data_IF_233270473979
#
_entry.id   IF_233270473979
#
_cell.length_a   1.000
_cell.length_b   1.000
_cell.length_c   1.000
_cell.angle_alpha   90.00
_cell.angle_beta   90.00
_cell.angle_gamma   90.00
#
_symmetry.space_group_name_H-M   'P 1'
#
loop_
_entity.id
_entity.type
_entity.pdbx_description
1 polymer ?
#
# COMPACT_ATOMS: atom_id res chain seq x y z
N UNK A 1 -9.02 -9.76 28.21
CA UNK A 1 -8.82 -8.16 27.81
C UNK A 1 -7.62 -7.44 27.80
N UNK A 2 -6.81 -7.98 26.45
CA UNK A 2 -5.41 -7.53 26.31
C UNK A 2 -5.68 -6.07 26.29
N UNK A 3 -4.68 -5.10 26.79
CA UNK A 3 -4.71 -4.07 26.73
C UNK A 3 -3.71 -3.98 25.06
N UNK A 4 -4.68 -3.46 24.43
CA UNK A 4 -3.92 -3.58 22.62
C UNK A 4 -3.24 -2.16 23.20
N UNK A 5 -1.81 -2.25 23.38
CA UNK A 5 -0.89 -1.48 23.70
C UNK A 5 -0.92 -0.64 22.03
N UNK A 6 -0.71 0.92 23.22
CA UNK A 6 -0.45 1.48 21.77
C UNK A 6 0.76 1.39 20.59
N UNK A 7 1.57 0.77 21.40
CA UNK A 7 2.64 -0.26 20.61
C UNK A 7 2.13 -0.93 19.31
N UNK A 8 1.56 -1.79 20.56
CA UNK A 8 0.97 -2.72 19.15
C UNK A 8 0.16 -2.18 17.57
N UNK A 9 -0.58 -1.17 17.98
CA UNK A 9 -1.03 -0.32 16.97
C UNK A 9 -0.68 -0.34 16.38
N UNK A 10 0.73 0.52 16.99
CA UNK A 10 1.66 1.18 15.62
C UNK A 10 2.26 0.36 14.52
N UNK A 11 2.97 -0.76 15.47
CA UNK A 11 3.64 -1.80 15.13
C UNK A 11 3.05 -2.40 14.01
N UNK A 12 1.44 -2.77 13.80
CA UNK A 12 0.37 -2.78 12.61
C UNK A 12 0.59 -2.20 12.10
N UNK A 13 0.25 -1.05 12.23
CA UNK A 13 0.19 0.27 11.14
C UNK A 13 1.43 0.17 10.87
N UNK A 14 2.98 -0.15 11.22
CA UNK A 14 4.16 0.38 10.80
C UNK A 14 4.06 -1.15 9.37
N UNK A 15 4.18 -2.06 9.75
CA UNK A 15 3.91 -3.40 8.80
C UNK A 15 2.84 -3.43 8.13
N UNK A 16 1.83 -2.76 7.86
CA UNK A 16 1.05 -2.59 6.98
C UNK A 16 1.02 -1.37 5.93
N UNK A 17 1.97 -0.69 6.24
CA UNK A 17 2.46 0.34 5.77
C UNK A 17 3.29 -0.04 5.11
N UNK A 18 4.39 -0.67 5.46
CA UNK A 18 6.09 -1.43 4.84
C UNK A 18 5.36 -2.01 4.07
N UNK A 19 4.52 -3.26 4.04
CA UNK A 19 3.51 -4.45 3.32
C UNK A 19 2.27 -4.31 3.49
N UNK A 20 1.61 -3.57 2.22
CA UNK A 20 0.32 -3.69 2.14
C UNK A 20 -0.73 -5.08 2.97
N UNK A 21 -1.41 -4.59 3.82
CA UNK A 21 -1.98 -5.75 4.64
C UNK A 21 -1.46 -6.39 5.69
N UNK A 22 -0.30 -6.50 5.96
CA UNK A 22 0.55 -7.19 6.83
C UNK A 22 0.62 -6.60 8.20
N UNK A 23 0.00 -5.90 8.91
CA UNK A 23 -0.59 -5.67 10.35
C UNK A 23 -2.07 -6.03 9.89
N UNK A 24 -2.53 -6.27 9.24
CA UNK A 24 -3.80 -7.24 10.13
C UNK A 24 -3.95 -8.70 10.09
N UNK A 25 -2.23 -9.26 10.08
CA UNK A 25 -2.12 -10.33 10.69
C UNK A 25 -1.96 -10.31 12.04
N UNK A 26 -1.75 -9.42 12.92
CA UNK A 26 -1.40 -9.10 14.21
C UNK A 26 -3.14 -9.39 14.96
N UNK A 27 -4.16 -8.46 13.91
CA UNK A 27 -5.38 -8.48 14.33
C UNK A 27 -6.10 -9.95 13.83
N UNK A 28 -5.23 -10.70 13.59
CA UNK A 28 -5.81 -12.41 13.57
C UNK A 28 -6.96 -12.71 11.93
N UNK A 29 -6.42 -11.21 11.42
CA UNK A 29 -7.06 -11.49 10.19
C UNK A 29 -6.53 -11.92 9.03
N UNK A 30 -6.15 -13.15 8.92
CA UNK A 30 -4.96 -13.61 8.00
C UNK A 30 -5.35 -13.75 6.34
N UNK A 31 -7.05 -13.88 5.91
CA UNK A 31 -7.48 -14.40 4.83
C UNK A 31 -7.33 -12.79 4.56
N UNK A 32 -7.90 -12.01 4.95
CA UNK A 32 -8.10 -10.17 5.05
C UNK A 32 -6.63 -9.28 4.73
N UNK A 33 -5.73 -10.03 5.50
CA UNK A 33 -4.43 -9.75 4.99
C UNK A 33 -3.76 -9.65 3.72
N UNK A 34 -4.09 -11.33 3.39
CA UNK A 34 -3.66 -12.05 2.35
C UNK A 34 -3.87 -11.02 0.82
N UNK A 35 -5.66 -11.13 0.80
CA UNK A 35 -5.81 -10.92 0.19
C UNK A 35 -5.94 -8.86 -0.47
N UNK A 36 -5.40 -8.23 0.58
CA UNK A 36 -5.52 -6.85 0.60
C UNK A 36 -4.14 -6.54 0.26
N UNK A 37 -3.43 -7.64 0.51
CA UNK A 37 -1.86 -7.66 -0.26
C UNK A 37 -1.91 -8.31 -1.26
N UNK A 38 -2.24 -8.71 -1.76
CA UNK A 38 -2.34 -9.02 -3.18
C UNK A 38 -3.20 -8.10 -4.10
N UNK A 39 -4.23 -7.67 -3.57
CA UNK A 39 -5.22 -6.68 -4.52
C UNK A 39 -3.66 -5.32 -4.84
N UNK A 40 -3.44 -4.81 -3.91
CA UNK A 40 -2.36 -3.40 -3.36
C UNK A 40 -1.60 -3.37 -4.02
N UNK A 41 -0.56 -4.48 -3.32
CA UNK A 41 0.92 -5.05 -4.60
C UNK A 41 0.78 -5.22 -6.34
N UNK A 42 -0.64 -6.63 -5.96
CA UNK A 42 -0.96 -6.29 -7.53
C UNK A 42 -1.12 -4.92 -8.29
N UNK A 43 -1.99 -4.47 -7.61
CA UNK A 43 -2.31 -3.26 -8.61
C UNK A 43 -1.38 -2.03 -8.78
N UNK A 44 -0.24 -2.35 -7.38
CA UNK A 44 1.01 -1.15 -7.83
C UNK A 44 2.41 -1.89 -9.03
N UNK A 45 2.10 -3.06 -8.73
CA UNK A 45 3.24 -3.61 -9.74
C UNK A 45 2.91 -4.30 -11.05
N UNK A 46 1.48 -4.13 -10.97
CA UNK A 46 0.96 -3.76 -12.50
C UNK A 46 0.98 -2.56 -13.11
N UNK A 47 0.55 -1.26 -12.24
CA UNK A 47 0.98 0.07 -12.72
C UNK A 47 1.88 0.07 -13.25
N UNK A 48 3.46 -0.45 -12.57
CA UNK A 48 4.47 -0.36 -12.39
C UNK A 48 5.12 -0.67 -13.87
N UNK A 49 4.49 -2.50 -14.28
CA UNK A 49 5.01 -2.61 -15.19
C UNK A 49 4.38 -2.03 -16.30
N UNK A 50 3.17 -1.53 -16.56
CA UNK A 50 2.65 -0.45 -17.34
C UNK A 50 3.38 0.52 -17.99
N UNK A 51 4.21 1.00 -16.64
CA UNK A 51 5.12 2.14 -16.95
C UNK A 51 6.95 1.97 -17.47
N UNK A 52 7.10 0.80 -17.99
CA UNK A 52 8.41 0.09 -18.32
C UNK A 52 9.05 0.07 -17.17
N UNK A 53 8.79 -0.18 -16.01
CA UNK A 53 9.34 -0.29 -14.61
C UNK A 53 9.85 1.20 -13.85
N UNK A 54 9.99 1.98 -14.14
CA UNK A 54 9.99 3.44 -13.92
C UNK A 54 9.32 4.81 -14.30
N UNK A 55 8.33 4.53 -14.20
CA UNK A 55 7.99 6.37 -14.44
C UNK A 55 6.70 7.00 -13.22
N UNK A 56 6.59 6.12 -12.21
CA UNK A 56 5.47 6.59 -11.42
C UNK A 56 6.43 7.07 -10.48
N UNK A 57 7.46 6.54 -9.70
CA UNK A 57 8.60 7.15 -8.38
C UNK A 57 9.53 7.75 -8.59
N UNK A 58 9.23 8.54 -9.64
CA UNK A 58 10.07 10.10 -9.71
C UNK A 58 9.96 11.66 -9.16
N UNK A 59 11.21 11.68 -8.11
CA UNK A 59 10.38 12.78 -7.28
C UNK A 59 10.65 14.14 -8.22
N UNK A 60 12.00 14.08 -8.94
CA UNK A 60 12.53 15.29 -9.56
C UNK A 60 11.32 15.48 -10.33
N UNK A 61 10.55 14.99 -11.03
CA UNK A 61 9.85 15.30 -12.12
C UNK A 61 8.41 15.29 -11.50
N UNK A 62 7.87 14.70 -10.73
CA UNK A 62 6.56 14.48 -10.23
C UNK A 62 6.57 14.38 -8.20
N UNK A 63 7.07 15.52 -7.67
CA UNK A 63 6.89 15.21 -6.39
C UNK A 63 5.79 14.72 -5.67
N UNK A 64 4.24 15.21 -6.30
CA UNK A 64 2.94 14.81 -5.87
C UNK A 64 2.69 13.12 -5.75
N UNK A 65 2.66 12.84 -6.99
CA UNK A 65 3.01 11.11 -7.06
C UNK A 65 3.34 10.57 -6.29
N UNK A 66 5.07 11.18 -6.74
CA UNK A 66 5.98 10.12 -5.10
C UNK A 66 5.04 9.84 -3.50
N UNK A 67 5.09 11.42 -3.08
CA UNK A 67 4.54 11.03 -2.17
C UNK A 67 2.86 10.38 -1.76
N UNK A 68 2.16 9.71 -2.86
CA UNK A 68 0.91 9.36 -2.94
C UNK A 68 1.35 8.09 -3.15
N UNK A 69 2.38 7.36 -3.71
CA UNK A 69 2.75 6.51 -4.17
C UNK A 69 3.89 5.38 -2.38
N UNK A 70 4.32 6.53 -1.98
CA UNK A 70 4.76 6.22 -0.72
C UNK A 70 4.15 5.62 -0.01
N UNK A 71 2.42 5.68 -0.29
CA UNK A 71 1.77 4.84 0.72
C UNK A 71 1.77 3.49 0.19
N UNK A 72 2.38 2.99 -0.32
CA UNK A 72 3.04 1.30 -0.66
C UNK A 72 4.00 1.03 0.41
N UNK A 73 4.85 2.13 0.77
CA UNK A 73 5.80 1.41 1.44
C UNK A 73 6.89 1.01 0.83
N UNK A 74 7.82 0.41 1.65
CA UNK A 74 8.82 -0.93 0.47
C UNK A 74 8.75 -0.90 -0.63
N UNK A 75 7.87 -1.20 -1.44
CA UNK A 75 7.55 -1.64 -2.96
C UNK A 75 7.88 0.03 -3.26
N UNK A 76 7.23 1.23 -3.15
CA UNK A 76 7.98 2.24 -3.42
C UNK A 76 9.40 2.55 -3.77
N UNK A 77 10.07 1.83 -2.62
CA UNK A 77 11.08 2.13 -2.60
C UNK A 77 12.34 1.37 -3.38
N UNK A 78 11.68 -0.14 -3.32
CA UNK A 78 12.45 -0.97 -4.06
C UNK A 78 12.07 -0.32 -5.64
N UNK A 79 11.07 -0.11 -6.51
CA UNK A 79 10.86 0.28 -7.37
C UNK A 79 12.00 1.32 -7.96
N UNK A 80 11.85 2.75 -6.85
CA UNK A 80 12.63 3.58 -6.86
C UNK A 80 14.23 3.24 -7.44
N UNK A 81 14.67 1.94 -6.24
CA UNK A 81 15.82 1.51 -6.11
C UNK A 81 16.13 0.81 -7.44
N UNK A 82 15.30 0.01 -7.91
CA UNK A 82 15.57 -0.74 -9.03
C UNK A 82 15.90 -0.01 -10.25
N UNK A 83 15.38 1.11 -10.38
CA UNK A 83 14.62 1.68 -11.81
C UNK A 83 14.94 3.10 -11.97
N UNK A 84 14.77 4.17 -10.52
CA UNK A 84 15.32 5.66 -10.81
C UNK A 84 15.70 5.90 -11.29
N UNK A 85 17.31 5.64 -11.63
CA UNK A 85 18.31 6.15 -12.37
C UNK A 85 17.70 6.27 -14.29
N UNK A 86 16.75 5.40 -14.62
CA UNK A 86 17.11 5.41 -16.46
C UNK A 86 16.37 6.47 -16.79
N UNK A 87 15.02 6.99 -15.61
CA UNK A 87 13.93 7.35 -16.34
C UNK A 87 14.80 9.02 -16.38
N UNK A 88 15.40 9.42 -15.90
CA UNK A 88 16.19 10.84 -15.55
C UNK A 88 16.55 11.32 -17.62
N UNK A 89 16.36 10.35 -18.07
CA UNK A 89 17.42 10.60 -19.45
C UNK A 89 16.26 10.72 -20.56
N UNK A 90 15.44 10.00 -20.41
CA UNK A 90 13.84 9.97 -21.38
C UNK A 90 13.06 11.14 -21.29
N UNK A 91 13.07 12.37 -20.14
CA UNK A 91 12.70 13.65 -20.14
C UNK A 91 11.13 13.86 -20.40
N UNK A 92 10.17 12.88 -20.00
CA UNK A 92 8.82 12.73 -19.70
C UNK A 92 8.38 14.09 -19.04
N UNK A 93 8.70 14.89 -19.17
CA UNK A 93 8.88 16.83 -18.94
C UNK A 93 6.99 17.03 -18.16
N UNK A 94 6.08 16.52 -18.80
CA UNK A 94 4.81 16.68 -18.58
C UNK A 94 3.28 15.79 -19.08
N UNK A 95 2.96 15.47 -17.88
CA UNK A 95 1.99 14.47 -17.62
C UNK A 95 0.76 14.65 -19.37
N UNK A 96 0.70 16.19 -19.51
CA UNK A 96 -0.65 16.50 -20.05
C UNK A 96 -0.09 15.63 -21.53
N UNK A 97 1.51 15.24 -21.93
CA UNK A 97 1.23 14.89 -23.08
C UNK A 97 1.69 13.37 -23.34
N UNK A 98 1.56 12.57 -22.30
CA UNK A 98 1.44 10.83 -21.83
C UNK A 98 1.04 10.36 -22.67
N UNK A 99 1.27 9.29 -23.25
CA UNK A 99 0.36 8.31 -23.78
C UNK A 99 -0.73 7.58 -22.85
N UNK A 100 -1.74 7.39 -23.00
CA UNK A 100 -2.83 7.07 -22.21
C UNK A 100 -2.52 5.91 -21.32
N UNK A 101 -1.75 5.00 -21.88
CA UNK A 101 -1.48 3.47 -21.22
C UNK A 101 -0.65 4.20 -19.66
N UNK A 102 0.43 4.90 -19.94
CA UNK A 102 1.18 5.46 -19.09
C UNK A 102 0.66 6.23 -17.95
N UNK A 103 -0.72 6.93 -18.22
CA UNK A 103 -1.28 7.61 -17.32
C UNK A 103 -2.47 7.01 -16.39
N UNK A 104 -2.26 5.44 -16.72
CA UNK A 104 -2.98 4.41 -16.00
C UNK A 104 -2.06 4.00 -15.40
N UNK A 105 -1.06 3.59 -15.68
CA UNK A 105 0.67 3.32 -14.27
C UNK A 105 0.10 3.93 -13.59
N UNK A 106 0.49 5.36 -13.79
CA UNK A 106 0.79 5.94 -12.09
C UNK A 106 -0.51 5.86 -12.02
N UNK A 107 -2.14 6.05 -11.78
CA UNK A 107 -3.25 6.37 -11.36
C UNK A 107 -3.36 4.80 -10.57
N UNK A 108 -2.82 3.73 -10.90
CA UNK A 108 -2.81 2.69 -10.36
C UNK A 108 -1.92 2.77 -9.43
N UNK A 109 -0.73 2.62 -9.54
CA UNK A 109 0.46 3.49 -8.70
C UNK A 109 0.09 4.07 -7.17
N UNK A 110 -0.63 5.17 -7.49
CA UNK A 110 -1.27 6.02 -6.67
C UNK A 110 -2.74 5.83 -6.20
N UNK A 111 -3.41 5.27 -6.69
CA UNK A 111 -4.69 4.35 -6.07
C UNK A 111 -4.44 3.67 -4.72
N UNK A 112 -2.85 2.38 -5.11
CA UNK A 112 -3.09 1.33 -4.85
C UNK A 112 -2.17 2.32 -3.15
N UNK A 113 -1.35 3.34 -3.37
CA UNK A 113 -0.61 3.79 -2.26
C UNK A 113 -1.61 4.39 -1.12
N UNK A 114 -2.64 5.34 -1.67
CA UNK A 114 -3.51 5.79 -1.08
C UNK A 114 -4.36 5.20 -0.15
N UNK A 115 -5.04 4.15 -1.02
CA UNK A 115 -6.20 2.50 -0.22
C UNK A 115 -4.59 2.45 0.68
N UNK A 116 -3.33 1.79 0.56
CA UNK A 116 -2.98 1.42 1.65
C UNK A 116 -2.42 2.13 2.99
N UNK A 117 -2.60 3.40 2.99
CA UNK A 117 -2.51 4.40 3.90
C UNK A 117 -4.21 4.33 4.74
N UNK A 118 -5.41 4.42 3.95
CA UNK A 118 -6.39 3.90 4.46
C UNK A 118 -6.63 2.76 5.16
N UNK A 119 -5.77 1.79 5.01
CA UNK A 119 -5.30 0.30 5.52
C UNK A 119 -4.74 0.62 7.14
N UNK A 120 -3.78 1.43 6.52
CA UNK A 120 -2.92 1.92 8.27
C UNK A 120 -3.68 2.84 8.89
N UNK A 121 -4.63 3.69 8.58
CA UNK A 121 -5.28 4.63 9.22
C UNK A 121 -6.78 3.95 10.32
N UNK A 122 -7.02 2.61 9.13
CA UNK A 122 -7.89 1.72 9.76
C UNK A 122 -7.78 0.82 11.26
N UNK A 123 -5.91 0.17 10.85
CA UNK A 123 -5.06 -0.45 12.04
C UNK A 123 -4.88 0.42 13.17
N UNK A 124 -4.93 1.60 13.29
CA UNK A 124 -4.83 2.72 14.04
C UNK A 124 -5.83 2.88 14.94
N UNK A 125 -7.12 2.50 14.18
CA UNK A 125 -8.42 3.04 14.68
C UNK A 125 -8.37 1.91 16.04
N UNK A 126 -8.81 2.35 17.52
CA UNK A 126 -9.21 1.09 18.38
C UNK A 126 -10.66 0.91 18.48
N UNK A 127 -11.71 1.08 17.06
CA UNK A 127 -12.63 0.38 16.81
C UNK A 127 -12.43 -1.08 16.21
N UNK A 128 -11.04 -0.83 15.37
CA UNK A 128 -10.94 -2.08 14.12
C UNK A 128 -10.35 -3.02 15.18
N UNK A 129 -9.75 -3.12 16.16
CA UNK A 129 -9.36 -3.87 17.82
C UNK A 129 -10.22 -4.25 18.43
N UNK A 130 -11.13 -3.80 18.89
CA UNK A 130 -12.39 -3.84 19.37
C UNK A 130 -13.09 -5.17 18.19
N UNK A 131 -13.26 -4.81 17.34
CA UNK A 131 -14.14 -5.61 16.30
C UNK A 131 -12.98 -7.07 15.46
N UNK A 132 -11.87 -6.77 15.68
CA UNK A 132 -10.55 -7.95 15.73
C UNK A 132 -10.93 -8.82 17.07
N UNK A 133 -11.44 -7.75 18.13
CA UNK A 133 -11.26 -9.16 19.47
C UNK A 133 -12.42 -9.66 19.63
N UNK A 134 -14.01 -8.86 19.36
CA UNK A 134 -15.08 -9.66 19.54
C UNK A 134 -15.04 -10.48 18.31
N UNK A 135 -14.47 -10.70 17.20
CA UNK A 135 -14.81 -11.58 15.73
C UNK A 135 -14.53 -12.83 16.07
N UNK A 136 -15.27 -13.81 15.17
CA UNK A 136 -15.90 -15.04 14.97
C UNK A 136 -14.88 -16.22 15.61
N UNK A 137 -15.22 -15.78 17.12
CA UNK A 137 -14.51 -17.47 17.99
C UNK A 137 -15.79 -17.92 18.43
N UNK A 138 -16.79 -17.28 18.18
CA UNK A 138 -18.50 -17.66 19.17
C UNK A 138 -19.20 -18.42 18.61
N UNK A 139 -18.94 -18.54 17.09
CA UNK A 139 -20.08 -19.21 16.71
C UNK A 139 -19.76 -20.71 15.97
N UNK A 140 -18.88 -21.39 16.60
CA UNK A 140 -18.21 -22.93 16.64
C UNK A 140 -18.55 -23.64 17.79
N UNK A 141 -18.84 -23.13 19.04
CA UNK A 141 -19.16 -23.85 20.26
C UNK A 141 -20.34 -24.21 20.62
N UNK A 142 -21.47 -24.06 19.99
CA UNK A 142 -22.90 -24.20 20.02
C UNK A 142 -23.42 -25.52 18.84
N UNK A 143 -22.98 -26.78 18.50
CA UNK A 143 -23.82 -27.72 18.18
C UNK A 143 -22.52 -28.83 18.37
#
# INVERSE_FOLDING_TARGET
MTDNSLFDRILAAVLTWLIPGAGYWILGYRKKALALGIILLGLFWTGESILGGSMAVTYEVHPVFFYLEAGNGLSTFISNWAWGDPVHEDGLRSIQNMPVHLNLGILFCVVSGMLNILLVLNILDSETWQQAANGPAKEGEAE
#
